data_IF_629898459280
#
_entry.id   IF_629898459280
#
_cell.length_a   1.000
_cell.length_b   1.000
_cell.length_c   1.000
_cell.angle_alpha   90.00
_cell.angle_beta   90.00
_cell.angle_gamma   90.00
#
_symmetry.space_group_name_H-M   'P 1'
#
loop_
_entity.id
_entity.type
_entity.pdbx_description
1 polymer ?
#
# COMPACT_ATOMS: atom_id res chain seq x y z
N UNK A 1 -22.54 -0.53 -17.41
CA UNK A 1 -21.18 -1.13 -16.86
C UNK A 1 -21.32 -1.11 -15.77
N UNK A 2 -20.65 -2.07 -14.72
CA UNK A 2 -20.31 -1.55 -13.51
C UNK A 2 -19.10 -0.69 -13.72
N UNK A 3 -19.75 -0.39 -12.29
CA UNK A 3 -19.20 1.33 -11.86
C UNK A 3 -17.53 0.74 -11.53
N UNK A 4 -17.47 0.04 -10.95
CA UNK A 4 -16.21 -0.39 -10.95
C UNK A 4 -15.23 -0.85 -11.98
N UNK A 5 -15.66 -1.38 -13.21
CA UNK A 5 -14.61 -1.58 -14.65
C UNK A 5 -14.32 -0.14 -15.07
N UNK A 6 -15.06 0.86 -15.25
CA UNK A 6 -14.73 2.27 -15.67
C UNK A 6 -13.12 2.64 -14.24
N UNK A 7 -13.81 2.56 -13.23
CA UNK A 7 -13.03 3.26 -12.14
C UNK A 7 -11.65 2.65 -12.22
N UNK A 8 -11.45 1.11 -12.25
CA UNK A 8 -9.88 0.72 -12.90
C UNK A 8 -9.44 1.17 -13.87
N UNK A 9 -10.17 1.07 -14.66
CA UNK A 9 -9.18 1.23 -16.14
C UNK A 9 -8.98 2.77 -15.80
N UNK A 10 -9.59 4.08 -15.02
CA UNK A 10 -8.64 5.37 -15.18
C UNK A 10 -7.51 5.21 -13.74
N UNK A 11 -7.65 4.09 -12.76
CA UNK A 11 -6.69 4.26 -12.05
C UNK A 11 -5.62 3.84 -12.57
N UNK A 12 -5.45 2.74 -13.29
CA UNK A 12 -4.25 2.20 -14.98
C UNK A 12 -3.97 3.20 -15.44
N UNK A 13 -4.66 3.71 -15.74
CA UNK A 13 -4.44 5.11 -16.85
C UNK A 13 -3.58 6.31 -15.88
N UNK A 14 -3.45 6.11 -14.83
CA UNK A 14 -2.94 7.04 -13.67
C UNK A 14 -3.93 8.48 -13.24
N UNK A 15 -4.69 8.09 -13.19
CA UNK A 15 -6.03 8.84 -12.34
C UNK A 15 -5.74 9.46 -10.94
N UNK A 16 -4.79 8.85 -10.35
CA UNK A 16 -4.33 9.64 -9.31
C UNK A 16 -2.86 10.48 -9.52
N UNK A 17 -1.76 10.31 -10.36
CA UNK A 17 -0.59 10.97 -10.09
C UNK A 17 -0.94 12.39 -10.27
N UNK A 18 -0.29 13.06 -9.20
CA UNK A 18 -0.67 14.49 -9.28
C UNK A 18 -1.65 15.13 -9.02
N UNK A 19 -2.40 14.30 -8.05
CA UNK A 19 -3.83 14.73 -7.39
C UNK A 19 -3.21 15.06 -5.87
N UNK A 20 -4.27 16.19 -5.78
CA UNK A 20 -3.80 17.02 -3.83
C UNK A 20 -4.76 15.91 -3.34
N UNK A 21 -3.76 15.94 -1.71
CA UNK A 21 -4.39 14.94 -0.83
C UNK A 21 -6.01 15.04 -0.39
N UNK A 22 -6.66 16.26 -0.73
CA UNK A 22 -8.25 16.55 -0.61
C UNK A 22 -9.04 16.01 -1.67
N UNK A 23 -8.51 15.06 -2.95
CA UNK A 23 -8.74 14.63 -3.72
C UNK A 23 -8.81 13.14 -3.79
N UNK A 24 -8.17 12.69 -2.92
CA UNK A 24 -7.67 10.92 -2.83
C UNK A 24 -8.78 10.62 -1.35
N UNK A 25 -9.34 9.57 -1.65
CA UNK A 25 -10.70 9.05 -0.75
C UNK A 25 -10.09 7.97 0.09
N UNK A 26 -10.46 7.68 0.92
CA UNK A 26 -10.12 6.41 1.78
C UNK A 26 -11.31 5.34 2.46
N UNK A 27 -12.09 5.42 1.76
CA UNK A 27 -13.36 4.35 2.24
C UNK A 27 -13.13 2.98 1.76
N UNK A 28 -14.07 2.35 2.84
CA UNK A 28 -14.66 1.23 2.49
C UNK A 28 -14.23 0.59 0.91
N UNK A 29 -14.48 1.33 -0.02
CA UNK A 29 -14.72 0.83 -1.44
C UNK A 29 -13.45 0.83 -2.08
N UNK A 30 -13.07 -0.43 -2.17
CA UNK A 30 -11.71 -1.48 -3.06
C UNK A 30 -10.89 -0.59 -3.72
N UNK A 31 -11.77 0.49 -4.71
CA UNK A 31 -10.94 1.29 -5.84
C UNK A 31 -10.58 2.36 -5.33
N UNK A 32 -11.47 2.69 -4.38
CA UNK A 32 -10.49 3.87 -2.94
C UNK A 32 -9.38 3.60 -2.66
N UNK A 33 -9.02 2.49 -2.24
CA UNK A 33 -8.28 1.65 -1.58
C UNK A 33 -7.20 2.07 -2.05
N UNK A 34 -7.20 1.48 -3.43
CA UNK A 34 -5.93 0.76 -4.60
C UNK A 34 -5.50 2.12 -4.75
N UNK A 35 -6.69 3.11 -5.47
CA UNK A 35 -6.00 4.77 -5.76
C UNK A 35 -5.25 5.38 -4.74
N UNK A 36 -5.68 5.54 -3.19
CA UNK A 36 -5.16 5.56 -2.62
C UNK A 36 -3.91 5.19 -1.59
N UNK A 37 -3.41 3.79 -2.12
CA UNK A 37 -2.21 3.06 -1.83
C UNK A 37 -0.85 3.18 -3.24
N UNK A 38 -1.94 3.37 -4.50
CA UNK A 38 -0.67 3.78 -5.09
C UNK A 38 -0.16 5.10 -5.24
N UNK A 39 -1.11 6.04 -5.12
CA UNK A 39 -1.13 7.68 -4.55
C UNK A 39 0.11 7.76 -3.38
N UNK A 40 -0.25 7.27 -2.79
CA UNK A 40 0.76 6.91 -1.39
C UNK A 40 2.38 6.57 -1.72
N UNK A 41 1.87 5.43 -2.36
CA UNK A 41 3.88 4.79 -2.77
C UNK A 41 3.94 6.30 -3.62
N UNK A 42 3.76 6.36 -4.59
CA UNK A 42 4.34 7.37 -5.78
C UNK A 42 4.38 8.51 -5.26
N UNK A 43 3.98 9.35 -4.09
CA UNK A 43 4.20 10.43 -3.73
C UNK A 43 5.90 10.38 -2.57
N UNK A 44 5.55 9.04 -2.01
CA UNK A 44 7.05 9.03 -1.22
C UNK A 44 8.32 8.72 -2.15
N UNK A 45 9.21 8.83 -1.45
CA UNK A 45 10.67 8.61 -1.77
C UNK A 45 10.88 7.69 -0.89
N UNK A 46 10.11 6.73 -0.10
CA UNK A 46 10.87 5.40 0.82
C UNK A 46 9.47 4.81 1.75
N UNK A 47 9.83 3.76 1.45
CA UNK A 47 8.53 3.21 2.85
C UNK A 47 8.33 3.88 4.02
N UNK A 48 8.80 4.32 4.34
CA UNK A 48 8.58 4.97 5.58
C UNK A 48 7.44 6.27 5.43
N UNK A 49 7.51 7.09 4.90
CA UNK A 49 6.85 8.05 3.96
C UNK A 49 5.60 7.86 3.51
N UNK A 50 5.68 6.48 2.72
CA UNK A 50 4.49 5.74 2.21
C UNK A 50 3.79 5.63 3.13
N UNK A 51 3.65 4.86 3.98
CA UNK A 51 3.36 4.31 5.20
C UNK A 51 2.37 5.23 6.05
N UNK A 52 3.42 6.01 6.67
CA UNK A 52 2.92 7.51 7.34
C UNK A 52 1.95 8.12 6.42
N UNK A 53 2.10 8.72 5.16
CA UNK A 53 1.09 9.13 4.52
C UNK A 53 -0.42 8.89 3.79
N UNK A 54 0.16 7.11 3.58
CA UNK A 54 -1.27 6.41 3.98
C UNK A 54 -2.11 6.49 5.39
N UNK A 55 -1.79 5.96 6.17
CA UNK A 55 -1.78 6.07 7.40
C UNK A 55 -2.65 7.26 8.09
N UNK A 56 -1.97 8.50 7.53
CA UNK A 56 -2.63 9.81 7.59
C UNK A 56 -3.87 10.12 6.75
N UNK A 57 -4.24 9.37 5.71
CA UNK A 57 -5.56 9.49 5.04
C UNK A 57 -7.07 9.76 5.49
N UNK A 58 -6.98 9.35 7.32
CA UNK A 58 -7.82 8.80 7.72
C UNK A 58 -9.17 8.03 6.81
N UNK A 59 -10.66 7.61 7.63
CA UNK A 59 -11.25 6.85 7.79
C UNK A 59 -10.71 5.36 7.54
N UNK A 60 -10.54 4.89 6.49
CA UNK A 60 -10.34 3.47 6.00
C UNK A 60 -9.03 3.46 6.02
N UNK A 61 -7.85 3.64 7.46
CA UNK A 61 -6.40 4.50 6.91
C UNK A 61 -5.56 2.94 7.07
N UNK A 62 -6.15 2.18 7.75
CA UNK A 62 -5.88 1.10 8.41
C UNK A 62 -5.49 0.01 7.47
N UNK A 63 -6.69 -0.23 5.90
CA UNK A 63 -6.93 -1.00 5.11
C UNK A 63 -6.01 -0.42 3.72
N UNK A 64 -5.53 0.71 3.93
CA UNK A 64 -5.11 1.66 2.61
C UNK A 64 -3.21 1.60 3.34
N UNK A 65 -2.94 1.52 4.54
CA UNK A 65 -1.44 1.54 5.00
C UNK A 65 -1.23 0.21 4.72
N UNK A 66 -2.38 -0.85 4.76
CA UNK A 66 -1.75 -2.39 5.03
C UNK A 66 -1.54 -2.59 3.09
N UNK A 67 -2.54 -2.03 2.50
CA UNK A 67 -2.44 -2.27 1.09
C UNK A 67 -0.37 -1.36 0.68
N UNK A 68 -1.13 -0.33 0.80
CA UNK A 68 0.19 0.52 0.57
C UNK A 68 2.13 -0.50 1.54
N UNK A 69 1.87 -1.17 2.49
CA UNK A 69 2.65 -1.64 3.04
C UNK A 69 3.43 -2.44 2.51
N UNK A 70 2.26 -3.42 1.59
CA UNK A 70 2.67 -4.47 0.38
C UNK A 70 3.19 -3.69 -0.98
N UNK A 71 2.95 -2.70 -1.69
CA UNK A 71 3.24 -2.12 -2.26
C UNK A 71 4.66 -1.23 -2.43
N UNK A 72 4.86 -1.08 -1.05
CA UNK A 72 5.77 -0.36 -0.78
C UNK A 72 7.00 -1.30 0.02
N UNK A 73 7.07 -2.56 0.17
CA UNK A 73 7.43 -3.58 0.72
C UNK A 73 8.33 -4.03 -0.65
N UNK A 74 7.58 -4.15 -1.61
CA UNK A 74 7.91 -4.89 -2.80
C UNK A 74 8.97 -4.36 -3.25
N UNK A 75 8.47 -2.90 -3.49
CA UNK A 75 9.15 -1.69 -4.23
C UNK A 75 10.69 -1.16 -2.93
N UNK A 76 10.69 -1.18 -2.11
CA UNK A 76 11.84 -0.70 -1.10
C UNK A 76 12.87 -1.91 -0.64
N UNK A 77 11.95 -3.25 -0.66
CA UNK A 77 12.39 -4.40 0.24
C UNK A 77 12.48 -4.44 1.67
N UNK A 78 12.75 -5.58 2.52
CA UNK A 78 12.67 -6.05 3.77
C UNK A 78 13.68 -4.57 4.39
N UNK A 79 14.89 -4.26 3.91
CA UNK A 79 15.64 -2.99 4.34
C UNK A 79 15.47 -1.97 4.34
N UNK A 80 14.20 -1.24 3.30
CA UNK A 80 13.59 -0.45 3.34
C UNK A 80 12.72 0.13 4.43
N UNK A 81 11.87 -0.55 5.22
CA UNK A 81 11.82 -1.03 6.10
C UNK A 81 12.19 -0.88 8.10
N UNK A 82 11.62 0.92 8.50
CA UNK A 82 12.38 1.40 9.83
C UNK A 82 12.43 0.34 10.70
N UNK A 83 13.83 -0.33 11.23
CA UNK A 83 14.35 -1.26 11.92
C UNK A 83 13.25 -1.19 13.46
N UNK A 84 13.06 -0.06 13.83
CA UNK A 84 11.77 0.49 15.41
C UNK A 84 10.66 0.33 14.89
N UNK A 85 10.34 -0.19 13.79
CA UNK A 85 8.54 -0.79 13.25
C UNK A 85 9.08 -2.12 13.20
N UNK A 86 9.99 -2.61 12.95
CA UNK A 86 10.38 -4.40 12.83
C UNK A 86 10.36 -4.63 14.01
N UNK A 87 11.32 -4.31 14.64
CA UNK A 87 11.34 -4.30 16.49
C UNK A 87 10.02 -4.40 17.41
N UNK A 88 9.07 -3.62 17.23
CA UNK A 88 7.87 -3.61 17.34
C UNK A 88 6.86 -4.25 16.86
N UNK A 89 6.87 -4.88 15.73
CA UNK A 89 5.94 -5.58 14.80
C UNK A 89 5.72 -7.23 15.74
N UNK A 90 4.45 -7.59 16.04
CA UNK A 90 3.70 -8.82 16.55
C UNK A 90 4.03 -9.68 15.29
N UNK A 91 4.54 -10.74 16.24
CA UNK A 91 4.92 -11.83 15.52
C UNK A 91 5.53 -11.74 14.04
N UNK A 92 6.65 -10.90 13.78
CA UNK A 92 7.52 -10.44 12.92
C UNK A 92 8.26 -11.87 12.75
N UNK A 93 9.01 -12.86 13.02
CA UNK A 93 9.80 -13.37 12.72
C UNK A 93 8.85 -14.94 12.04
N UNK A 94 7.59 -14.79 12.51
CA UNK A 94 6.86 -16.01 11.46
C UNK A 94 6.32 -15.54 10.15
N UNK A 95 6.19 -14.08 10.24
CA UNK A 95 5.98 -13.04 8.77
C UNK A 95 6.92 -13.40 8.15
N UNK A 96 7.97 -12.95 8.45
CA UNK A 96 9.16 -13.35 7.61
C UNK A 96 9.23 -14.49 7.10
N UNK A 97 9.32 -15.51 8.06
CA UNK A 97 9.42 -17.02 7.79
C UNK A 97 8.16 -17.24 6.44
N UNK A 98 7.05 -16.98 7.13
CA UNK A 98 5.62 -17.18 5.47
C UNK A 98 6.15 -16.36 4.22
N UNK A 99 6.54 -15.29 4.43
CA UNK A 99 7.30 -14.83 3.27
C UNK A 99 8.28 -15.15 2.29
N UNK A 100 9.15 -15.75 3.12
CA UNK A 100 9.79 -16.78 2.75
C UNK A 100 9.86 -17.61 2.21
N UNK A 101 8.87 -18.15 2.43
CA UNK A 101 8.17 -19.53 2.19
C UNK A 101 7.49 -19.29 0.64
N UNK A 102 6.29 -18.11 0.95
CA UNK A 102 5.80 -17.80 -0.38
C UNK A 102 6.52 -17.60 -1.45
N UNK A 103 7.84 -16.89 -1.52
CA UNK A 103 8.87 -16.74 -2.69
C UNK A 103 9.72 -17.81 -2.98
N UNK A 104 9.29 -18.52 -2.05
CA UNK A 104 10.30 -20.28 -2.37
C UNK A 104 9.71 -21.35 -3.17
N UNK A 105 8.36 -21.38 -3.27
CA UNK A 105 7.11 -22.36 -3.86
C UNK A 105 6.87 -21.12 -5.01
N UNK A 106 7.13 -21.93 -6.20
CA UNK A 106 6.57 -21.87 -7.38
C UNK A 106 5.52 -20.98 -7.26
N UNK A 107 4.95 -20.22 -8.26
CA UNK A 107 3.83 -20.20 -8.59
C UNK A 107 3.07 -20.44 -9.42
N UNK A 108 2.26 -21.84 -8.79
CA UNK A 108 2.09 -22.90 -10.03
C UNK A 108 0.99 -22.27 -10.74
#
# INVERSE_FOLDING_TARGET
AFEGADANDRIMAGSWRGRPRNEIRSSGYVVHTLEAALWSVARAGNFRNAVLLAANLADDADTVAAVTGQLAGALYGLRGIPDAWLERLAWRDRLLEAGRRALAEPLG
#
